data_IF_327918202522
#
_entry.id   IF_327918202522
#
_cell.length_a   1.000
_cell.length_b   1.000
_cell.length_c   1.000
_cell.angle_alpha   90.00
_cell.angle_beta   90.00
_cell.angle_gamma   90.00
#
_symmetry.space_group_name_H-M   'P 1'
#
loop_
_entity.id
_entity.type
_entity.pdbx_description
1 polymer ?
#
# COMPACT_ATOMS: atom_id res chain seq x y z
N UNK A 1 -5.75 -29.89 25.75
CA UNK A 1 -4.67 -30.81 24.75
C UNK A 1 -5.73 -31.03 23.21
N UNK A 2 -5.74 -30.00 22.19
CA UNK A 2 -6.49 -30.37 21.06
C UNK A 2 -5.46 -30.78 20.11
N UNK A 3 -5.25 -31.68 19.23
CA UNK A 3 -4.72 -31.75 18.43
C UNK A 3 -4.97 -31.03 17.11
N UNK A 4 -3.97 -30.47 16.48
CA UNK A 4 -4.42 -29.37 15.09
C UNK A 4 -3.81 -30.23 14.09
N UNK A 5 -4.41 -31.59 13.65
CA UNK A 5 -4.47 -32.18 12.26
C UNK A 5 -5.85 -32.51 11.95
N UNK A 6 -6.53 -31.32 11.20
CA UNK A 6 -7.43 -31.86 9.81
C UNK A 6 -6.98 -31.93 8.89
N UNK A 7 -5.92 -33.33 8.51
CA UNK A 7 -5.96 -33.67 7.72
C UNK A 7 -7.08 -34.12 6.57
N UNK A 8 -7.58 -33.57 5.63
CA UNK A 8 -8.34 -34.65 4.73
C UNK A 8 -7.68 -35.62 3.67
N UNK A 9 -7.48 -36.74 3.79
CA UNK A 9 -6.92 -37.49 3.40
C UNK A 9 -7.87 -37.79 1.47
N UNK A 10 -7.22 -36.97 0.63
CA UNK A 10 -7.47 -37.14 -0.88
C UNK A 10 -7.33 -38.66 -1.63
N UNK A 11 -7.80 -38.89 -2.32
CA UNK A 11 -7.58 -39.77 -3.62
C UNK A 11 -6.11 -40.45 -3.26
N UNK A 12 -5.76 -41.37 -3.07
CA UNK A 12 -4.73 -42.63 -3.60
C UNK A 12 -3.62 -41.56 -2.88
N UNK A 13 -3.14 -41.27 -1.54
CA UNK A 13 -1.92 -41.27 -0.96
C UNK A 13 -1.34 -39.54 -1.28
N UNK A 14 -2.47 -38.51 -1.70
CA UNK A 14 -2.32 -37.40 -1.79
C UNK A 14 -2.75 -36.24 -0.54
N UNK A 15 -1.82 -35.84 0.56
CA UNK A 15 -2.54 -35.19 1.25
C UNK A 15 -2.83 -32.97 0.63
N UNK A 16 -3.72 -33.05 1.79
CA UNK A 16 -4.27 -31.47 1.19
C UNK A 16 -3.89 -30.40 2.54
N UNK A 17 -2.65 -29.62 2.22
CA UNK A 17 -2.39 -28.93 3.03
C UNK A 17 -3.16 -27.02 2.90
N UNK A 18 -3.79 -26.76 3.95
CA UNK A 18 -3.73 -25.08 3.72
C UNK A 18 -2.75 -24.32 3.71
N UNK A 19 -2.62 -23.65 2.97
CA UNK A 19 -1.60 -22.23 2.91
C UNK A 19 -2.51 -21.09 2.63
N UNK A 20 -1.53 -20.23 2.69
CA UNK A 20 -2.23 -18.38 2.44
C UNK A 20 -1.47 -18.26 0.95
N UNK A 21 -1.85 -17.57 0.16
CA UNK A 21 -1.87 -16.53 -1.07
C UNK A 21 -0.31 -15.66 -0.41
N UNK A 22 0.95 -15.35 -0.59
CA UNK A 22 1.86 -14.55 -0.20
C UNK A 22 1.87 -13.50 -1.38
N UNK A 23 1.42 -13.12 -2.10
CA UNK A 23 1.46 -12.01 -3.68
C UNK A 23 1.19 -11.17 -2.78
N UNK A 24 2.12 -9.62 -3.57
CA UNK A 24 2.67 -8.84 -3.00
C UNK A 24 1.11 -7.84 -3.55
N UNK A 25 -0.27 -8.57 -4.23
CA UNK A 25 -0.96 -8.21 -4.17
C UNK A 25 -2.30 -7.29 -2.99
N UNK A 26 -2.12 -8.08 -1.91
CA UNK A 26 -2.60 -7.74 -0.92
C UNK A 26 -3.54 -8.65 -0.37
N UNK A 27 -3.69 -9.70 -1.08
CA UNK A 27 -5.44 -10.52 -1.42
C UNK A 27 -5.60 -11.66 -0.31
N UNK A 28 -4.25 -11.87 0.27
CA UNK A 28 -3.81 -12.78 1.29
C UNK A 28 -4.95 -14.14 1.09
N UNK A 29 -5.25 -14.67 -0.20
CA UNK A 29 -6.22 -15.66 -0.13
C UNK A 29 -5.69 -17.19 0.37
N UNK A 30 -6.49 -17.63 0.53
CA UNK A 30 -6.54 -18.78 1.39
C UNK A 30 -6.74 -20.08 0.20
N UNK A 31 -5.47 -20.88 0.48
CA UNK A 31 -4.96 -22.03 -0.82
C UNK A 31 -5.19 -23.56 -0.43
N UNK A 32 -5.65 -24.25 -0.53
CA UNK A 32 -5.55 -25.60 -0.76
C UNK A 32 -4.41 -27.03 -1.49
N UNK A 33 -2.84 -26.75 -0.38
CA UNK A 33 -2.38 -27.53 -1.34
C UNK A 33 -2.51 -28.53 -1.61
N UNK A 34 -2.60 -29.56 -2.75
CA UNK A 34 -2.62 -30.79 -2.91
C UNK A 34 -1.18 -31.61 -3.13
N UNK A 35 -0.36 -32.19 -1.96
CA UNK A 35 1.06 -32.67 -1.82
C UNK A 35 1.12 -34.20 -1.70
N UNK A 36 1.79 -34.74 -3.13
CA UNK A 36 2.16 -35.73 -2.96
C UNK A 36 3.80 -36.12 -3.05
N UNK A 37 4.51 -36.77 -2.30
CA UNK A 37 5.86 -37.34 -1.65
C UNK A 37 6.29 -36.11 -1.79
N UNK A 38 6.39 -35.09 -1.28
CA UNK A 38 6.87 -34.01 -0.91
C UNK A 38 6.31 -32.53 -2.21
N UNK A 39 5.82 -33.16 -2.62
CA UNK A 39 5.22 -32.28 -3.99
C UNK A 39 4.41 -31.69 -4.35
N UNK A 40 3.97 -30.20 -4.55
CA UNK A 40 2.48 -30.05 -4.61
C UNK A 40 1.99 -30.07 -6.30
N UNK A 41 1.48 -30.65 -5.88
CA UNK A 41 1.06 -30.93 -7.64
C UNK A 41 0.50 -30.26 -8.15
N UNK A 42 -0.82 -29.38 -7.10
CA UNK A 42 -1.46 -28.89 -7.86
C UNK A 42 -2.09 -27.33 -6.49
N UNK A 43 -2.26 -26.19 -6.79
CA UNK A 43 -3.14 -25.29 -5.73
C UNK A 43 -4.63 -25.11 -6.24
N UNK A 44 -5.31 -24.92 -5.02
CA UNK A 44 -6.82 -24.65 -5.02
C UNK A 44 -7.04 -23.51 -4.77
N UNK A 45 -8.30 -23.07 -5.12
CA UNK A 45 -9.19 -21.23 -4.15
C UNK A 45 -9.58 -22.20 -2.89
N UNK A 46 -9.52 -21.76 -2.12
CA UNK A 46 -10.62 -21.55 -0.94
C UNK A 46 -12.37 -22.20 -1.24
N UNK A 47 -12.96 -23.43 -1.31
CA UNK A 47 -14.19 -22.98 -1.44
C UNK A 47 -15.43 -23.55 -0.19
N UNK A 48 -14.66 -22.81 0.75
CA UNK A 48 -15.86 -22.53 2.06
C UNK A 48 -16.86 -21.74 1.50
N UNK A 49 -17.27 -21.46 2.64
CA UNK A 49 -19.01 -20.60 3.16
C UNK A 49 -18.55 -19.05 2.62
N UNK A 50 -19.28 -18.06 2.47
CA UNK A 50 -19.26 -16.96 2.45
C UNK A 50 -18.94 -16.27 3.98
N UNK A 51 -17.72 -15.30 4.07
CA UNK A 51 -17.29 -14.35 2.80
C UNK A 51 -15.76 -15.44 2.38
N UNK A 52 -15.22 -15.59 1.07
CA UNK A 52 -14.71 -16.71 0.52
C UNK A 52 -13.35 -15.73 0.24
N UNK A 53 -12.63 -16.05 0.65
CA UNK A 53 -11.25 -15.41 0.39
C UNK A 53 -10.82 -16.15 -0.81
N UNK A 54 -11.41 -15.99 -1.87
CA UNK A 54 -11.26 -16.63 -3.07
C UNK A 54 -9.55 -16.22 -3.55
N UNK A 55 -8.70 -17.17 -3.91
CA UNK A 55 -7.45 -16.97 -4.70
C UNK A 55 -8.12 -16.63 -6.33
N UNK A 56 -6.82 -15.91 -6.80
CA UNK A 56 -7.29 -15.78 -8.36
C UNK A 56 -6.13 -16.61 -8.99
N UNK A 57 -6.15 -16.15 -10.31
CA UNK A 57 -5.65 -17.39 -11.07
C UNK A 57 -3.66 -17.46 -11.21
N UNK A 58 -3.09 -16.14 -10.69
CA UNK A 58 -1.99 -16.21 -9.85
C UNK A 58 -1.48 -16.60 -8.59
N UNK A 59 -2.62 -16.37 -7.66
CA UNK A 59 -2.40 -17.59 -6.17
C UNK A 59 -2.45 -18.90 -7.05
N UNK A 60 -2.73 -19.47 -7.85
CA UNK A 60 -3.33 -21.09 -8.33
C UNK A 60 -2.09 -21.11 -9.30
N UNK A 61 -1.56 -20.44 -9.67
CA UNK A 61 -0.32 -20.70 -10.43
C UNK A 61 1.12 -20.33 -9.74
N UNK A 62 1.19 -20.06 -8.53
CA UNK A 62 1.98 -20.17 -7.38
C UNK A 62 3.34 -20.86 -7.56
N UNK A 63 2.30 -22.33 -7.97
CA UNK A 63 3.38 -23.92 -7.62
C UNK A 63 4.96 -23.41 -9.32
N UNK A 64 4.03 -22.52 -10.28
CA UNK A 64 4.82 -22.85 -11.12
C UNK A 64 6.77 -21.99 -11.00
N UNK A 65 6.03 -20.89 -9.95
CA UNK A 65 7.17 -20.09 -9.19
C UNK A 65 8.08 -21.33 -8.56
N UNK A 66 7.08 -21.70 -7.39
CA UNK A 66 8.59 -22.62 -6.88
C UNK A 66 9.12 -23.74 -7.11
N UNK A 67 8.19 -23.80 -8.10
CA UNK A 67 8.78 -25.19 -9.15
C UNK A 67 10.39 -24.41 -10.54
N UNK A 68 9.98 -23.27 -10.56
CA UNK A 68 10.92 -22.81 -11.56
C UNK A 68 12.44 -22.97 -11.77
N UNK A 69 12.66 -23.51 -13.08
CA UNK A 69 14.22 -23.64 -13.37
C UNK A 69 15.08 -22.48 -12.49
N UNK A 70 14.75 -21.51 -12.82
CA UNK A 70 15.51 -20.15 -12.60
C UNK A 70 15.26 -19.71 -11.02
N UNK A 71 14.79 -20.64 -10.28
CA UNK A 71 14.63 -20.44 -8.88
C UNK A 71 15.98 -20.67 -8.05
N UNK A 72 16.39 -19.51 -7.32
CA UNK A 72 18.00 -19.63 -6.51
C UNK A 72 17.47 -20.45 -5.35
N UNK A 73 18.11 -21.65 -5.30
CA UNK A 73 17.99 -22.94 -4.60
C UNK A 73 19.31 -23.05 -3.48
N UNK A 74 20.34 -22.19 -3.55
CA UNK A 74 21.43 -22.33 -2.54
C UNK A 74 21.81 -20.66 -2.20
N UNK A 75 22.10 -20.32 -1.18
CA UNK A 75 23.41 -18.99 -0.91
C UNK A 75 24.08 -19.15 -2.37
N UNK A 76 24.41 -17.71 -2.63
CA UNK A 76 25.27 -17.31 -4.30
C UNK A 76 26.39 -16.77 -2.84
N UNK A 77 27.68 -16.39 -3.29
CA UNK A 77 28.85 -15.21 -2.94
C UNK A 77 28.73 -14.66 -4.24
N UNK A 78 29.15 -13.19 -3.99
CA UNK A 78 29.56 -12.56 -5.26
C UNK A 78 31.17 -12.61 -5.95
N UNK A 79 31.41 -13.05 -6.64
CA UNK A 79 33.00 -12.79 -6.90
C UNK A 79 33.21 -11.90 -8.02
N UNK A 80 34.07 -11.04 -7.77
CA UNK A 80 34.60 -10.21 -9.16
C UNK A 80 34.13 -8.69 -7.95
N UNK A 81 33.80 -7.80 -8.76
CA UNK A 81 33.72 -6.12 -8.48
C UNK A 81 31.76 -6.42 -8.42
N UNK A 82 31.28 -5.17 -8.07
CA UNK A 82 30.07 -4.94 -7.97
C UNK A 82 29.85 -4.45 -9.74
N UNK A 83 28.06 -5.09 -9.76
CA UNK A 83 27.89 -4.93 -11.22
C UNK A 83 28.39 -6.44 -12.54
N UNK A 84 29.40 -6.80 -12.02
CA UNK A 84 29.78 -7.71 -13.00
C UNK A 84 28.25 -9.15 -13.76
N UNK A 85 28.00 -8.97 -12.19
CA UNK A 85 26.79 -10.28 -12.17
C UNK A 85 27.38 -11.70 -12.02
N UNK A 86 29.03 -11.96 -11.60
CA UNK A 86 29.30 -12.85 -11.37
C UNK A 86 29.14 -13.28 -9.84
N UNK A 87 28.82 -14.57 -9.36
CA UNK A 87 28.54 -15.13 -8.07
C UNK A 87 28.65 -17.13 -8.32
N UNK A 88 29.61 -16.81 -7.25
CA UNK A 88 29.47 -18.71 -6.76
C UNK A 88 28.65 -19.20 -6.25
N UNK A 89 28.49 -20.44 -5.93
CA UNK A 89 27.31 -21.06 -4.53
C UNK A 89 28.19 -21.50 -3.73
N UNK A 90 27.61 -20.98 -2.45
CA UNK A 90 28.67 -21.84 -1.40
C UNK A 90 27.62 -22.38 -0.80
N UNK A 91 27.80 -23.02 0.39
CA UNK A 91 27.12 -23.93 1.42
C UNK A 91 26.10 -22.69 2.61
N UNK A 92 25.49 -23.14 3.10
CA UNK A 92 24.36 -22.31 4.25
C UNK A 92 25.37 -22.17 5.34
N UNK A 93 26.57 -22.76 5.86
CA UNK A 93 27.27 -22.61 6.93
C UNK A 93 28.54 -21.42 6.70
N UNK A 94 29.01 -21.33 5.49
CA UNK A 94 30.11 -20.19 4.83
C UNK A 94 28.86 -19.45 4.69
N UNK A 95 27.68 -19.44 4.05
CA UNK A 95 26.92 -17.80 3.90
C UNK A 95 26.62 -17.05 5.54
N UNK A 96 26.01 -17.72 6.02
CA UNK A 96 25.82 -17.56 7.24
C UNK A 96 26.79 -17.41 8.26
N UNK A 97 28.39 -17.64 8.28
CA UNK A 97 28.88 -17.59 9.06
C UNK A 97 29.70 -16.02 8.55
N UNK A 98 29.40 -16.19 7.21
CA UNK A 98 30.07 -14.46 6.41
C UNK A 98 29.18 -13.58 7.01
N UNK A 99 27.82 -13.95 6.42
CA UNK A 99 27.10 -12.79 7.12
C UNK A 99 27.41 -11.76 8.29
N UNK A 100 27.13 -13.23 9.56
CA UNK A 100 27.11 -12.70 10.91
C UNK A 100 28.57 -12.13 11.34
N UNK A 101 30.13 -12.41 10.82
CA UNK A 101 31.27 -11.76 10.79
C UNK A 101 30.86 -10.49 10.26
N UNK A 102 30.55 -10.33 8.78
CA UNK A 102 30.69 -9.00 8.71
C UNK A 102 29.30 -8.31 9.46
N UNK A 103 28.32 -8.77 10.02
CA UNK A 103 27.61 -7.88 11.09
C UNK A 103 28.23 -7.43 12.12
N UNK A 104 29.13 -8.33 12.69
CA UNK A 104 29.85 -8.18 13.90
C UNK A 104 31.48 -6.99 13.63
N UNK A 105 31.86 -6.89 13.00
CA UNK A 105 32.81 -6.12 11.97
C UNK A 105 32.01 -4.82 11.90
N UNK A 106 30.70 -4.24 11.42
CA UNK A 106 30.32 -3.38 11.33
C UNK A 106 29.83 -2.87 12.72
N UNK A 107 29.35 -3.65 13.55
CA UNK A 107 29.00 -3.33 14.98
C UNK A 107 30.01 -2.73 15.48
N UNK A 108 31.18 -3.04 15.52
CA UNK A 108 32.52 -3.06 16.08
C UNK A 108 33.01 -1.68 15.77
N UNK A 109 33.36 -1.94 14.14
CA UNK A 109 34.03 -0.90 13.81
C UNK A 109 32.91 0.87 13.37
N UNK A 110 31.67 0.73 13.45
CA UNK A 110 31.15 2.16 13.17
C UNK A 110 29.94 2.08 14.24
N UNK A 111 29.33 1.24 14.57
CA UNK A 111 28.17 0.92 15.60
C UNK A 111 26.58 0.24 14.82
N UNK A 112 25.91 0.08 15.09
CA UNK A 112 24.63 -0.82 14.66
C UNK A 112 23.97 0.30 13.78
N UNK A 113 24.24 1.71 14.09
CA UNK A 113 23.43 2.85 13.12
C UNK A 113 23.77 2.79 11.30
N UNK A 114 24.90 1.89 11.43
CA UNK A 114 25.69 1.75 10.05
C UNK A 114 25.05 0.70 9.62
N UNK A 115 24.67 -0.15 9.66
CA UNK A 115 23.43 -1.39 9.50
C UNK A 115 22.18 -0.77 8.92
N UNK A 116 21.86 -0.60 7.69
CA UNK A 116 20.42 -0.17 6.81
C UNK A 116 19.67 -1.81 6.82
N UNK A 117 18.35 -1.55 7.21
CA UNK A 117 17.60 -2.77 6.15
C UNK A 117 16.77 -2.00 5.54
N UNK A 118 16.84 -2.80 4.30
CA UNK A 118 16.22 -2.33 3.22
C UNK A 118 15.12 -3.09 2.72
N UNK A 119 14.06 -2.89 3.43
CA UNK A 119 12.78 -3.45 2.96
C UNK A 119 11.53 -2.86 2.72
N UNK A 120 10.83 -3.85 1.58
CA UNK A 120 9.59 -3.36 1.58
C UNK A 120 8.16 -4.16 1.09
N UNK A 121 7.53 -4.01 0.64
CA UNK A 121 6.04 -4.75 0.72
C UNK A 121 6.38 -6.53 0.35
N UNK A 122 7.00 -6.59 -1.05
CA UNK A 122 6.95 -8.34 -1.56
C UNK A 122 6.44 -9.21 -1.00
N UNK A 123 6.38 -9.87 -0.85
CA UNK A 123 5.96 -11.05 -0.11
C UNK A 123 5.13 -11.05 1.24
N UNK A 124 3.97 -11.08 1.38
CA UNK A 124 2.90 -10.62 2.45
C UNK A 124 2.93 -11.67 3.22
N UNK A 125 3.90 -12.69 3.42
CA UNK A 125 3.77 -13.91 4.26
C UNK A 125 4.45 -13.52 6.40
N UNK A 126 3.80 -13.83 6.72
CA UNK A 126 4.47 -13.21 8.12
C UNK A 126 5.71 -13.79 8.46
N UNK A 127 6.03 -15.10 8.05
CA UNK A 127 7.78 -15.62 8.02
C UNK A 127 8.40 -15.68 7.17
N UNK A 128 8.03 -14.61 6.09
CA UNK A 128 9.10 -14.12 5.06
C UNK A 128 9.16 -12.33 5.06
N UNK A 129 9.80 -11.77 3.97
CA UNK A 129 9.94 -10.76 4.17
C UNK A 129 11.01 -9.72 5.32
N UNK A 130 10.71 -8.73 5.42
CA UNK A 130 11.26 -7.90 6.56
C UNK A 130 11.31 -8.28 8.21
N UNK A 131 10.18 -8.83 8.30
CA UNK A 131 9.54 -9.06 9.75
C UNK A 131 11.02 -10.03 10.39
N UNK A 132 11.38 -11.07 10.48
CA UNK A 132 12.29 -12.21 11.07
C UNK A 132 13.40 -11.46 11.17
N UNK A 133 13.77 -11.07 9.50
CA UNK A 133 15.05 -10.01 10.08
C UNK A 133 15.45 -8.96 10.52
N UNK A 134 14.41 -7.90 11.22
CA UNK A 134 14.07 -7.27 12.05
C UNK A 134 13.78 -7.42 13.13
N UNK A 135 13.73 -8.74 13.65
CA UNK A 135 13.62 -9.39 15.24
C UNK A 135 14.82 -9.51 15.45
N UNK A 136 16.04 -10.27 14.61
CA UNK A 136 16.98 -10.39 14.47
C UNK A 136 17.99 -8.90 14.79
N UNK A 137 17.67 -8.32 14.12
CA UNK A 137 18.63 -7.36 14.08
C UNK A 137 18.43 -6.34 14.97
N UNK A 138 17.04 -6.37 15.86
CA UNK A 138 16.97 -6.00 16.87
C UNK A 138 17.89 -6.52 18.26
N UNK A 139 17.45 -7.70 18.14
CA UNK A 139 18.30 -8.25 19.20
C UNK A 139 19.37 -7.93 19.17
N UNK A 140 20.29 -7.72 17.80
CA UNK A 140 21.40 -7.90 17.78
C UNK A 140 22.65 -6.29 17.91
N UNK A 141 21.33 -5.32 18.55
CA UNK A 141 21.42 -3.99 19.05
C UNK A 141 20.78 -2.99 18.21
N UNK A 142 20.09 -3.35 17.54
CA UNK A 142 19.12 -2.32 16.32
C UNK A 142 19.95 -2.29 15.37
N UNK A 143 19.49 -0.98 14.33
CA UNK A 143 19.90 -1.17 13.13
C UNK A 143 19.12 0.18 12.80
N UNK A 144 19.54 1.01 11.50
CA UNK A 144 18.80 2.42 10.93
C UNK A 144 17.83 1.48 9.96
N UNK A 145 16.73 1.93 9.97
CA UNK A 145 15.33 1.47 9.27
C UNK A 145 14.97 2.67 8.45
N UNK A 146 14.60 2.65 7.25
CA UNK A 146 13.68 3.31 6.39
C UNK A 146 12.41 3.54 7.04
N UNK A 147 11.46 4.72 6.75
CA UNK A 147 10.08 5.33 6.30
C UNK A 147 9.95 5.77 5.53
N UNK A 148 8.76 6.35 5.31
CA UNK A 148 8.36 6.77 4.01
C UNK A 148 7.92 5.57 3.33
N UNK A 149 6.55 5.57 2.20
CA UNK A 149 6.30 4.60 1.44
C UNK A 149 6.07 5.08 0.15
N UNK A 150 6.63 4.77 -0.79
CA UNK A 150 6.41 5.51 -2.09
C UNK A 150 5.12 4.86 -2.43
N UNK A 151 4.57 3.76 -2.40
CA UNK A 151 3.19 3.32 -3.28
C UNK A 151 2.17 4.17 -2.68
N UNK A 152 2.04 4.80 -1.36
CA UNK A 152 0.85 5.57 -0.97
C UNK A 152 0.47 6.49 -0.04
N UNK A 153 2.00 7.14 0.06
CA UNK A 153 2.47 8.45 1.06
C UNK A 153 1.47 9.74 1.03
N UNK A 154 1.05 9.81 -0.41
CA UNK A 154 0.71 10.97 -0.70
C UNK A 154 -0.96 10.96 -0.33
N UNK A 155 -1.40 9.76 -0.30
CA UNK A 155 -2.99 9.36 0.16
C UNK A 155 -3.03 9.36 1.78
N UNK A 156 -1.66 8.99 2.16
CA UNK A 156 -1.59 8.91 4.10
C UNK A 156 -1.62 10.49 4.39
N UNK A 157 -1.14 10.78 3.83
CA UNK A 157 -0.80 12.27 3.91
C UNK A 157 -2.03 12.85 3.81
N UNK A 158 -2.55 12.92 3.11
CA UNK A 158 -4.02 13.75 2.33
C UNK A 158 -4.96 13.34 3.67
N UNK A 159 -4.80 11.72 4.07
CA UNK A 159 -6.15 11.52 5.16
C UNK A 159 -5.40 12.02 6.13
N UNK A 160 -4.53 11.88 6.92
CA UNK A 160 -4.01 12.97 8.42
C UNK A 160 -4.35 14.07 8.25
N UNK A 161 -3.88 14.53 6.79
CA UNK A 161 -4.61 16.26 6.66
C UNK A 161 -5.77 16.72 6.89
N UNK A 162 -6.64 15.82 6.19
CA UNK A 162 -8.02 15.93 6.23
C UNK A 162 -8.93 15.32 7.51
N UNK A 163 -8.62 14.25 7.88
CA UNK A 163 -9.69 13.48 8.50
C UNK A 163 -8.88 13.25 9.88
N UNK A 164 -7.39 13.52 10.22
CA UNK A 164 -6.84 13.17 11.77
C UNK A 164 -6.37 11.27 11.47
N UNK A 165 -6.86 10.74 10.38
CA UNK A 165 -6.67 9.42 10.54
C UNK A 165 -6.51 8.71 9.06
N UNK A 166 -5.98 7.55 9.12
CA UNK A 166 -5.80 6.98 7.84
C UNK A 166 -6.51 5.44 7.86
N UNK A 167 -7.82 5.48 8.83
CA UNK A 167 -8.62 4.41 8.80
C UNK A 167 -9.50 4.96 8.38
N UNK A 168 -10.14 5.24 7.09
CA UNK A 168 -11.02 5.70 6.20
C UNK A 168 -11.75 4.81 5.06
N UNK A 169 -11.39 3.62 5.50
CA UNK A 169 -12.02 2.47 4.16
C UNK A 169 -13.08 1.40 4.74
N UNK A 170 -14.34 1.29 4.58
CA UNK A 170 -15.18 0.57 4.27
C UNK A 170 -14.49 -0.37 4.38
N UNK A 171 -15.44 -2.16 4.59
CA UNK A 171 -15.46 -3.93 4.44
C UNK A 171 -16.02 -3.79 2.92
N UNK A 172 -15.17 -4.30 1.93
CA UNK A 172 -16.08 -4.61 0.37
C UNK A 172 -17.19 -5.00 0.60
N UNK A 173 -17.96 -5.75 1.43
CA UNK A 173 -19.17 -5.77 1.23
C UNK A 173 -20.61 -4.56 1.57
N UNK A 174 -19.79 -3.57 1.87
CA UNK A 174 -20.60 -2.47 2.15
C UNK A 174 -20.79 -1.30 1.02
N UNK A 175 -20.07 -2.01 -0.10
CA UNK A 175 -20.36 -1.59 -1.75
C UNK A 175 -21.59 -2.36 -2.21
N UNK A 176 -22.08 -3.19 -1.36
CA UNK A 176 -23.25 -3.60 -2.15
C UNK A 176 -24.68 -2.57 -1.49
N UNK A 177 -24.44 -1.17 -0.44
CA UNK A 177 -25.02 -0.67 -0.25
C UNK A 177 -25.24 0.49 -1.33
N UNK A 178 -24.12 0.50 -1.98
CA UNK A 178 -24.03 1.72 -2.95
C UNK A 178 -24.74 1.77 -4.00
N UNK A 179 -25.27 2.91 -4.55
CA UNK A 179 -26.03 3.18 -5.73
C UNK A 179 -25.07 3.67 -6.91
N UNK A 180 -24.03 3.90 -6.38
CA UNK A 180 -23.11 4.31 -7.35
C UNK A 180 -21.39 3.88 -6.85
N UNK A 181 -20.69 2.94 -7.60
CA UNK A 181 -19.11 3.15 -7.53
C UNK A 181 -18.42 3.63 -8.38
N UNK A 182 -17.51 4.41 -7.78
CA UNK A 182 -16.48 5.23 -8.85
C UNK A 182 -14.89 4.50 -8.00
N UNK A 183 -14.04 3.55 -8.79
CA UNK A 183 -12.41 3.46 -8.89
C UNK A 183 -11.85 4.23 -9.73
N UNK A 184 -11.39 5.28 -9.10
CA UNK A 184 -10.42 6.28 -9.34
C UNK A 184 -9.38 5.94 -9.58
N UNK A 185 -8.13 5.43 -10.21
CA UNK A 185 -6.48 5.12 -9.95
C UNK A 185 -6.71 4.22 -9.64
N UNK A 186 -7.61 3.08 -9.92
CA UNK A 186 -7.40 1.94 -8.81
C UNK A 186 -7.44 0.26 -9.89
N UNK A 187 -6.59 -0.11 -10.24
CA UNK A 187 -6.91 -1.48 -11.08
C UNK A 187 -7.22 -2.89 -9.86
N UNK A 188 -8.25 -3.05 -9.21
CA UNK A 188 -8.49 -4.43 -8.04
C UNK A 188 -8.61 -5.45 -9.31
N UNK A 189 -8.96 -5.58 -10.61
CA UNK A 189 -8.31 -6.97 -10.49
C UNK A 189 -6.77 -7.67 -10.67
N UNK A 190 -5.95 -6.48 -10.95
CA UNK A 190 -4.62 -6.67 -10.67
C UNK A 190 -4.17 -6.40 -8.90
N UNK A 191 -4.49 -5.58 -8.71
CA UNK A 191 -4.16 -4.61 -7.06
C UNK A 191 -5.20 -5.00 -6.37
N UNK A 192 -5.16 -6.21 -5.92
CA UNK A 192 -6.49 -6.90 -5.09
C UNK A 192 -6.96 -5.52 -3.88
N UNK A 193 -6.09 -5.34 -2.78
CA UNK A 193 -5.96 -4.96 -1.98
C UNK A 193 -6.67 -5.37 -0.69
N UNK A 194 -7.70 -5.75 -0.24
CA UNK A 194 -7.92 -6.82 0.68
C UNK A 194 -8.76 -7.85 -0.09
N UNK A 195 -8.73 -9.41 0.54
CA UNK A 195 -9.85 -10.60 -0.03
C UNK A 195 -11.04 -10.26 0.04
N UNK A 196 -11.39 -11.35 -1.62
CA UNK A 196 -12.56 -10.93 -2.06
C UNK A 196 -12.65 -9.59 -2.99
N UNK A 197 -12.10 -8.57 -2.89
CA UNK A 197 -12.59 -7.59 -3.68
C UNK A 197 -13.14 -7.65 -4.96
N UNK A 198 -12.39 -8.83 -5.85
CA UNK A 198 -13.26 -8.63 -6.85
C UNK A 198 -14.17 -9.66 -7.01
N UNK A 199 -14.56 -10.62 -6.04
CA UNK A 199 -15.69 -11.35 -5.67
C UNK A 199 -16.76 -10.11 -5.72
N UNK A 200 -16.59 -8.91 -4.69
CA UNK A 200 -17.65 -8.10 -4.18
C UNK A 200 -18.05 -7.30 -5.15
N UNK A 201 -16.68 -6.92 -6.29
CA UNK A 201 -17.26 -6.00 -7.30
C UNK A 201 -17.88 -6.66 -8.49
N UNK A 202 -18.01 -8.22 -8.47
CA UNK A 202 -18.82 -8.85 -9.12
C UNK A 202 -20.15 -8.58 -9.12
N UNK A 203 -20.43 -8.57 -7.43
CA UNK A 203 -21.51 -9.27 -7.03
C UNK A 203 -22.11 -7.46 -7.14
N UNK A 204 -21.52 -6.59 -6.59
CA UNK A 204 -21.89 -5.31 -7.28
C UNK A 204 -22.48 -4.86 -8.32
N UNK A 205 -21.99 -5.31 -9.67
CA UNK A 205 -22.28 -5.15 -11.20
C UNK A 205 -23.59 -6.18 -11.12
N UNK A 206 -23.23 -7.42 -10.14
CA UNK A 206 -24.98 -8.53 -10.41
C UNK A 206 -25.73 -7.65 -9.76
N UNK A 207 -26.29 -6.82 -9.17
CA UNK A 207 -26.95 -6.26 -8.35
C UNK A 207 -27.08 -5.12 -9.20
N UNK A 208 -26.72 -4.65 -10.33
CA UNK A 208 -27.34 -3.30 -10.99
C UNK A 208 -26.85 -2.46 -10.57
N UNK A 209 -26.17 -2.30 -9.59
CA UNK A 209 -25.23 -1.36 -9.12
C UNK A 209 -24.09 -0.69 -10.50
N UNK A 210 -24.13 0.68 -10.84
CA UNK A 210 -23.29 1.16 -11.91
C UNK A 210 -21.87 1.45 -10.88
N UNK A 211 -21.33 0.86 -11.73
CA UNK A 211 -19.29 0.91 -11.65
C UNK A 211 -19.15 2.20 -12.78
N UNK A 212 -18.53 3.15 -12.31
CA UNK A 212 -17.37 3.76 -13.37
C UNK A 212 -15.72 3.94 -12.63
N UNK A 213 -15.01 3.92 -14.01
CA UNK A 213 -13.70 3.42 -13.92
C UNK A 213 -12.78 4.88 -14.42
N UNK A 214 -12.73 5.54 -13.29
CA UNK A 214 -11.33 6.78 -13.90
C UNK A 214 -9.98 6.21 -14.01
N UNK A 215 -9.28 5.99 -15.38
CA UNK A 215 -8.21 4.97 -15.23
C UNK A 215 -7.33 5.74 -17.03
N UNK A 216 -6.34 6.06 -16.78
CA UNK A 216 -5.19 6.17 -18.06
C UNK A 216 -5.66 5.24 -18.87
N UNK A 217 -5.42 4.44 -18.56
CA UNK A 217 -5.59 2.78 -19.50
C UNK A 217 -6.98 2.09 -19.34
N UNK A 218 -7.45 1.57 -20.29
CA UNK A 218 -8.43 0.83 -20.27
C UNK A 218 -7.88 -0.79 -19.99
N UNK A 219 -8.13 -0.79 -18.44
CA UNK A 219 -6.97 -1.73 -17.25
C UNK A 219 -8.23 -3.09 -17.41
N UNK A 220 -7.65 -3.74 -17.12
CA UNK A 220 -9.03 -5.17 -16.59
C UNK A 220 -10.11 -5.22 -15.56
N UNK A 221 -10.10 -3.90 -14.87
CA UNK A 221 -10.97 -3.75 -14.27
C UNK A 221 -12.09 -2.89 -15.03
N UNK A 222 -11.47 -2.35 -15.89
CA UNK A 222 -12.05 -1.48 -16.84
C UNK A 222 -12.86 -2.38 -17.67
N UNK A 223 -12.62 -3.76 -17.94
CA UNK A 223 -12.90 -4.46 -18.93
C UNK A 223 -14.06 -5.36 -18.40
N UNK A 224 -13.56 -5.81 -16.49
CA UNK A 224 -14.26 -6.67 -16.55
C UNK A 224 -15.74 -6.19 -15.46
N UNK A 225 -14.85 -4.77 -15.07
CA UNK A 225 -16.19 -4.64 -14.22
C UNK A 225 -17.42 -3.27 -14.45
N UNK A 226 -16.43 -2.28 -15.51
CA UNK A 226 -17.11 -0.82 -15.09
C UNK A 226 -18.29 -0.53 -16.90
N UNK A 227 -18.95 -0.18 -16.53
CA UNK A 227 -20.52 0.45 -17.19
C UNK A 227 -19.78 1.68 -18.03
N UNK A 228 -19.03 2.54 -16.94
CA UNK A 228 -18.35 3.37 -18.10
C UNK A 228 -16.62 3.57 -17.69
N UNK A 229 -16.27 3.79 -19.04
CA UNK A 229 -14.82 3.90 -18.51
C UNK A 229 -14.39 5.40 -19.17
N UNK A 230 -13.70 6.65 -18.39
CA UNK A 230 -13.57 7.74 -18.12
C UNK A 230 -11.65 7.73 -18.36
N UNK A 231 -11.27 7.81 -19.52
CA UNK A 231 -9.76 7.78 -19.37
C UNK A 231 -9.66 10.00 -19.04
N UNK A 232 -8.56 9.55 -18.41
CA UNK A 232 -7.68 10.55 -17.42
C UNK A 232 -6.32 11.23 -17.78
N UNK A 233 -5.97 12.11 -18.25
CA UNK A 233 -4.47 12.43 -18.34
C UNK A 233 -3.58 12.36 -17.30
N UNK A 234 -2.70 11.46 -17.06
CA UNK A 234 -1.81 10.82 -15.90
C UNK A 234 -1.44 12.56 -15.06
N UNK A 235 -1.57 12.28 -13.87
CA UNK A 235 -1.31 13.78 -13.01
C UNK A 235 -2.05 14.61 -13.38
N UNK A 236 -3.20 14.56 -13.44
CA UNK A 236 -4.04 15.48 -13.61
C UNK A 236 -5.91 15.32 -13.36
N UNK A 237 -5.66 14.18 -12.33
CA UNK A 237 -6.62 13.89 -11.67
C UNK A 237 -7.56 15.04 -10.81
N UNK A 238 -6.61 15.36 -10.21
CA UNK A 238 -6.95 16.71 -9.33
C UNK A 238 -7.62 17.86 -9.73
N UNK A 239 -7.48 18.55 -11.21
CA UNK A 239 -8.70 18.98 -12.04
C UNK A 239 -9.88 18.36 -12.21
N UNK A 240 -9.88 17.38 -12.87
CA UNK A 240 -11.07 16.70 -12.53
C UNK A 240 -11.91 16.67 -11.46
N UNK A 241 -11.59 16.64 -10.85
CA UNK A 241 -12.25 16.27 -9.05
C UNK A 241 -12.55 17.78 -8.53
N UNK A 242 -11.65 18.62 -8.97
CA UNK A 242 -11.78 20.21 -8.48
C UNK A 242 -12.97 20.22 -9.44
N UNK A 243 -13.01 20.20 -10.28
CA UNK A 243 -13.73 20.67 -11.71
C UNK A 243 -15.74 19.90 -11.08
N UNK A 244 -15.57 19.09 -10.77
CA UNK A 244 -16.57 18.27 -10.06
C UNK A 244 -17.43 18.69 -8.76
N UNK A 245 -16.23 19.43 -8.04
CA UNK A 245 -16.54 20.32 -6.76
C UNK A 245 -17.51 21.68 -7.05
N UNK A 246 -16.56 22.03 -8.36
CA UNK A 246 -17.50 23.46 -9.00
C UNK A 246 -18.84 23.21 -9.46
N UNK A 247 -18.91 22.27 -10.25
CA UNK A 247 -20.36 22.01 -10.72
C UNK A 247 -21.32 21.55 -9.11
N UNK A 248 -21.22 20.61 -8.49
CA UNK A 248 -21.50 20.88 -7.24
C UNK A 248 -22.32 21.78 -6.39
N UNK A 249 -21.33 22.18 -6.24
CA UNK A 249 -21.72 23.75 -5.45
C UNK A 249 -22.53 24.61 -6.23
N UNK A 250 -21.97 24.89 -8.00
CA UNK A 250 -22.83 26.26 -8.46
C UNK A 250 -24.12 25.35 -8.82
N UNK A 251 -24.90 24.20 -9.03
CA UNK A 251 -25.78 23.72 -9.05
C UNK A 251 -26.65 23.54 -7.86
N UNK A 252 -25.68 23.65 -6.77
CA UNK A 252 -26.21 23.61 -5.20
C UNK A 252 -27.00 22.13 -5.06
N UNK A 253 -25.87 20.94 -5.82
CA UNK A 253 -26.17 19.77 -5.26
C UNK A 253 -25.16 19.09 -3.89
N UNK A 254 -24.75 19.61 -3.42
CA UNK A 254 -23.99 19.59 -2.01
C UNK A 254 -25.25 19.27 -0.98
N UNK A 255 -24.25 18.62 -0.04
CA UNK A 255 -24.85 18.49 1.35
C UNK A 255 -24.84 19.27 2.51
N UNK A 256 -25.21 20.25 2.47
CA UNK A 256 -25.35 21.59 3.30
C UNK A 256 -25.18 20.88 4.86
N UNK A 257 -25.78 20.49 5.50
CA UNK A 257 -26.34 19.61 7.23
C UNK A 257 -24.84 18.85 7.30
N UNK A 258 -24.25 18.19 6.09
CA UNK A 258 -22.96 17.75 6.68
C UNK A 258 -21.74 18.47 6.69
N UNK A 259 -22.08 19.54 5.69
CA UNK A 259 -20.76 20.24 5.60
C UNK A 259 -20.93 21.10 7.14
N UNK A 260 -22.22 21.62 7.26
CA UNK A 260 -22.11 22.94 8.55
C UNK A 260 -22.04 21.69 9.63
N UNK A 261 -22.45 20.72 9.84
CA UNK A 261 -21.92 19.86 11.15
C UNK A 261 -20.41 19.58 11.29
N UNK A 262 -19.92 18.95 9.94
CA UNK A 262 -18.94 18.33 10.04
C UNK A 262 -17.59 18.74 9.43
N UNK A 263 -17.26 20.14 8.44
CA UNK A 263 -16.34 20.46 7.74
C UNK A 263 -16.38 21.74 8.54
N UNK A 264 -14.82 22.09 7.68
CA UNK A 264 -14.49 23.72 8.18
C UNK A 264 -13.72 24.36 6.49
N UNK A 265 -14.20 25.43 6.47
CA UNK A 265 -13.68 25.63 5.50
C UNK A 265 -13.92 25.90 4.11
N UNK A 266 -15.12 25.54 4.16
CA UNK A 266 -15.79 25.51 2.58
C UNK A 266 -16.04 26.46 1.94
N UNK A 267 -16.42 27.83 2.73
CA UNK A 267 -15.86 29.54 2.11
C UNK A 267 -14.97 29.20 1.34
N UNK A 268 -13.66 29.47 1.62
CA UNK A 268 -11.92 29.39 1.00
C UNK A 268 -12.22 28.87 -0.03
N UNK A 269 -12.83 27.48 0.28
CA UNK A 269 -12.86 26.35 -1.04
C UNK A 269 -13.75 26.99 -2.08
N UNK A 270 -14.70 27.54 -1.58
CA UNK A 270 -15.68 28.40 -2.98
C UNK A 270 -15.02 28.85 -3.36
N UNK A 271 -14.49 29.90 -2.29
CA UNK A 271 -13.87 31.04 -3.26
C UNK A 271 -12.72 30.86 -4.34
N UNK A 272 -11.80 29.76 -4.06
CA UNK A 272 -10.45 29.24 -5.12
C UNK A 272 -11.43 28.93 -6.15
N UNK A 273 -12.60 27.71 -5.73
CA UNK A 273 -13.40 27.39 -7.13
C UNK A 273 -13.75 28.17 -7.93
N UNK A 274 -14.64 29.10 -7.46
CA UNK A 274 -15.05 30.83 -8.71
C UNK A 274 -14.31 31.47 -8.69
N UNK A 275 -12.60 31.24 -8.41
CA UNK A 275 -11.79 32.16 -9.29
C UNK A 275 -11.57 33.07 -8.58
N UNK A 276 -11.91 33.41 -7.05
CA UNK A 276 -11.86 35.05 -6.46
C UNK A 276 -10.49 35.07 -5.85
N UNK A 277 -9.85 34.23 -5.66
CA UNK A 277 -8.16 34.40 -5.30
C UNK A 277 -7.15 34.69 -6.35
N UNK A 278 -7.70 33.72 -7.86
CA UNK A 278 -6.81 33.94 -8.92
C UNK A 278 -7.50 34.16 -10.11
N UNK A 279 -8.62 34.75 -10.39
CA UNK A 279 -9.52 35.09 -11.26
C UNK A 279 -9.52 33.91 -12.39
N UNK A 280 -9.49 32.47 -11.94
CA UNK A 280 -9.55 31.65 -13.21
C UNK A 280 -10.59 30.84 -12.21
N UNK A 281 -12.19 30.63 -12.82
CA UNK A 281 -13.23 29.50 -12.06
C UNK A 281 -12.73 28.14 -12.73
N UNK A 282 -12.62 27.00 -11.73
CA UNK A 282 -12.52 25.56 -11.81
C UNK A 282 -13.28 24.92 -12.89
N UNK A 283 -14.39 25.59 -13.57
CA UNK A 283 -15.20 25.21 -14.62
C UNK A 283 -14.57 23.24 -15.17
N UNK A 284 -15.72 22.65 -15.83
CA UNK A 284 -15.56 21.56 -16.64
C UNK A 284 -14.56 21.83 -17.73
N UNK A 285 -14.65 23.46 -18.60
CA UNK A 285 -14.02 23.14 -19.45
C UNK A 285 -12.55 24.11 -18.82
N UNK A 286 -12.28 24.59 -17.88
CA UNK A 286 -11.12 24.61 -17.45
C UNK A 286 -10.30 23.41 -16.81
N UNK A 287 -11.07 22.30 -16.63
CA UNK A 287 -10.39 20.78 -16.34
C UNK A 287 -9.71 20.21 -17.73
N UNK A 288 -11.02 20.47 -18.65
CA UNK A 288 -11.01 19.82 -19.71
C UNK A 288 -9.25 20.08 -20.83
N UNK A 289 -9.13 21.30 -20.43
CA UNK A 289 -7.74 21.96 -21.31
C UNK A 289 -6.69 21.23 -20.42
N UNK A 290 -7.22 20.76 -18.77
CA UNK A 290 -5.85 20.22 -18.24
C UNK A 290 -5.66 18.65 -18.39
N UNK A 291 -7.03 17.79 -18.41
CA UNK A 291 -6.82 16.34 -18.07
C UNK A 291 -7.36 15.99 -19.63
N UNK A 292 -7.86 16.33 -20.59
CA UNK A 292 -8.41 15.57 -21.68
C UNK A 292 -9.79 15.14 -21.37
N UNK A 293 -10.45 14.90 -20.26
CA UNK A 293 -11.88 14.59 -20.10
C UNK A 293 -12.66 15.35 -20.65
N UNK A 294 -13.66 15.71 -21.19
CA UNK A 294 -14.77 16.06 -21.53
C UNK A 294 -15.43 16.45 -20.64
N UNK A 295 -15.69 18.31 -21.04
CA UNK A 295 -16.56 19.04 -19.79
C UNK A 295 -17.33 18.72 -19.40
N UNK A 296 -18.51 18.01 -20.56
CA UNK A 296 -19.66 17.12 -20.18
C UNK A 296 -19.54 15.89 -19.28
N UNK A 297 -18.56 15.36 -19.68
CA UNK A 297 -18.33 14.15 -18.88
C UNK A 297 -18.02 14.61 -17.48
N UNK A 298 -17.13 15.49 -17.19
CA UNK A 298 -16.96 15.85 -16.22
C UNK A 298 -18.13 16.50 -15.15
N UNK A 299 -18.95 17.44 -15.97
CA UNK A 299 -20.39 17.75 -15.06
C UNK A 299 -21.21 16.41 -14.99
N UNK A 300 -21.65 16.01 -16.16
CA UNK A 300 -22.78 14.26 -15.52
C UNK A 300 -21.88 13.62 -14.58
N UNK A 301 -20.70 13.41 -14.76
CA UNK A 301 -20.29 12.33 -12.95
C UNK A 301 -20.19 13.19 -12.50
N UNK A 302 -19.84 14.62 -11.58
CA UNK A 302 -20.61 15.35 -10.92
C UNK A 302 -21.88 15.47 -10.52
N UNK A 303 -22.43 15.64 -10.92
CA UNK A 303 -24.56 15.17 -10.99
C UNK A 303 -24.49 13.95 -10.28
N UNK A 304 -24.24 12.49 -11.49
CA UNK A 304 -24.31 11.34 -11.11
C UNK A 304 -23.96 11.03 -9.73
N UNK A 305 -22.37 11.29 -9.01
CA UNK A 305 -21.76 11.05 -8.12
C UNK A 305 -22.90 11.98 -6.70
N UNK A 306 -23.20 13.23 -6.98
CA UNK A 306 -23.51 14.10 -5.63
C UNK A 306 -25.36 13.52 -5.71
N UNK A 307 -25.90 12.81 -6.77
CA UNK A 307 -27.34 12.69 -6.54
C UNK A 307 -27.57 11.23 -6.16
N UNK A 308 -26.36 10.13 -6.53
CA UNK A 308 -26.61 8.40 -6.35
C UNK A 308 -26.29 8.68 -4.87
N UNK A 309 -26.83 8.89 -3.95
CA UNK A 309 -26.41 8.66 -2.87
C UNK A 309 -27.21 7.61 -2.02
N UNK A 310 -26.32 6.60 -1.27
CA UNK A 310 -24.94 6.92 -0.94
C UNK A 310 -24.21 6.17 -1.86
N UNK A 311 -23.14 7.29 -2.48
CA UNK A 311 -22.12 6.65 -3.56
C UNK A 311 -20.96 6.27 -3.29
N UNK A 312 -20.40 5.47 -3.56
CA UNK A 312 -18.89 4.88 -3.26
C UNK A 312 -17.44 5.99 -4.40
N UNK A 313 -16.61 6.70 -3.62
CA UNK A 313 -15.54 7.08 -4.48
C UNK A 313 -14.42 6.64 -3.53
N UNK A 314 -13.61 5.79 -4.62
CA UNK A 314 -12.77 4.71 -3.94
C UNK A 314 -11.40 5.29 -4.72
N UNK A 315 -10.81 6.25 -4.06
CA UNK A 315 -9.42 6.95 -4.49
C UNK A 315 -8.27 5.99 -4.83
N UNK A 316 -7.73 5.45 -5.64
CA UNK A 316 -6.32 4.36 -5.74
C UNK A 316 -5.39 5.42 -5.38
N UNK A 317 -4.02 4.95 -5.25
CA UNK A 317 -2.99 5.10 -4.49
C UNK A 317 -2.25 6.00 -5.78
N UNK A 318 -2.69 5.47 -6.82
CA UNK A 318 -1.40 5.89 -8.47
C UNK A 318 -1.44 7.20 -8.93
N UNK A 319 -2.72 7.94 -8.94
CA UNK A 319 -2.70 9.57 -8.69
C UNK A 319 -1.75 10.23 -7.92
N UNK A 320 -1.91 9.72 -6.43
CA UNK A 320 -0.96 10.51 -5.67
C UNK A 320 0.66 10.25 -5.40
N UNK A 321 1.07 9.16 -6.16
CA UNK A 321 2.39 9.04 -6.63
C UNK A 321 3.26 10.02 -7.41
N UNK A 322 2.26 11.00 -8.15
CA UNK A 322 2.74 11.63 -8.85
C UNK A 322 3.19 13.17 -8.13
N UNK A 323 4.30 14.57 -8.99
CA UNK A 323 4.35 15.19 -7.87
C UNK A 323 2.91 15.87 -7.17
N UNK A 324 3.03 16.66 -6.71
CA UNK A 324 1.84 16.80 -5.95
C UNK A 324 0.35 15.89 -5.64
N UNK A 325 0.93 14.68 -5.66
CA UNK A 325 -0.18 13.87 -5.69
C UNK A 325 -1.20 13.49 -4.76
N UNK A 326 -0.83 14.09 -3.44
CA UNK A 326 -1.29 14.36 -2.31
C UNK A 326 -2.80 15.18 -2.33
N UNK A 327 -2.81 15.80 -3.49
CA UNK A 327 -3.56 17.12 -3.99
C UNK A 327 -4.86 16.47 -4.73
N UNK A 328 -4.41 15.55 -5.57
CA UNK A 328 -5.66 14.43 -5.90
C UNK A 328 -6.26 13.80 -4.89
N UNK A 329 -5.50 13.03 -3.80
CA UNK A 329 -6.44 12.63 -2.75
C UNK A 329 -7.45 13.74 -2.06
N UNK A 330 -7.02 14.80 -1.61
CA UNK A 330 -7.22 15.96 -1.03
C UNK A 330 -8.46 16.06 -1.93
N UNK A 331 -8.74 16.36 -2.92
CA UNK A 331 -9.61 16.52 -3.89
C UNK A 331 -11.03 15.50 -3.94
N UNK A 332 -10.48 14.75 -3.92
CA UNK A 332 -10.96 13.24 -3.89
C UNK A 332 -11.90 13.51 -2.25
N UNK A 333 -11.08 13.24 -0.80
CA UNK A 333 -11.96 13.46 0.30
C UNK A 333 -12.25 14.59 0.50
N UNK A 334 -12.53 16.12 -0.72
CA UNK A 334 -13.37 17.43 -0.27
C UNK A 334 -14.73 16.51 -0.72
N UNK A 335 -14.57 16.13 -1.94
CA UNK A 335 -16.02 15.84 -2.86
C UNK A 335 -16.51 14.58 -1.75
N UNK A 336 -16.17 14.23 -1.39
CA UNK A 336 -17.16 13.02 -0.21
C UNK A 336 -17.28 13.65 0.92
N UNK A 337 -16.77 14.66 1.33
CA UNK A 337 -17.56 15.67 2.52
C UNK A 337 -18.57 16.23 1.64
N UNK A 338 -18.89 17.48 0.93
CA UNK A 338 -19.87 18.29 0.32
C UNK A 338 -20.68 17.13 -0.42
N UNK A 339 -20.49 15.74 -0.68
CA UNK A 339 -21.88 15.64 -0.45
C UNK A 339 -22.50 14.23 0.43
N UNK A 340 -21.72 14.31 1.34
CA UNK A 340 -22.08 13.93 2.53
C UNK A 340 -22.13 11.98 2.95
N UNK A 341 -21.38 11.58 1.75
CA UNK A 341 -21.02 10.22 1.37
C UNK A 341 -20.22 9.66 2.89
N UNK A 342 -19.40 10.46 3.62
CA UNK A 342 -18.77 10.38 4.74
C UNK A 342 -19.56 8.97 5.79
N UNK A 343 -19.56 8.57 6.21
CA UNK A 343 -20.49 7.93 7.51
C UNK A 343 -21.24 7.10 6.96
N UNK A 344 -21.86 6.66 5.69
CA UNK A 344 -23.15 6.25 5.31
C UNK A 344 -23.15 4.43 4.69
N UNK A 345 -23.58 3.51 4.83
CA UNK A 345 -23.57 2.51 4.82
C UNK A 345 -23.93 2.45 3.10
N UNK A 346 -22.24 2.13 2.24
CA UNK A 346 -22.28 2.64 0.83
C UNK A 346 -21.94 3.50 0.70
N UNK A 347 -21.42 4.42 1.43
CA UNK A 347 -20.76 5.59 0.81
C UNK A 347 -19.11 5.41 1.84
N UNK A 348 -18.42 6.52 0.94
CA UNK A 348 -16.68 6.15 1.29
C UNK A 348 -15.98 7.66 1.59
N UNK A 349 -14.99 7.28 2.32
CA UNK A 349 -14.74 8.46 2.31
C UNK A 349 -13.44 8.62 2.26
N UNK A 350 -13.06 7.97 1.02
CA UNK A 350 -12.33 8.52 -0.53
C UNK A 350 -10.07 8.77 0.40
N UNK A 351 -10.49 8.36 1.71
CA UNK A 351 -8.86 8.77 1.86
C UNK A 351 -8.39 7.64 1.85
N UNK A 352 -6.94 6.93 2.69
CA UNK A 352 -6.16 6.42 2.49
C UNK A 352 -6.78 4.38 2.38
N UNK A 353 -8.17 4.34 2.16
CA UNK A 353 -8.80 3.04 1.76
C UNK A 353 -8.65 1.85 3.06
N UNK A 354 -7.73 2.26 3.86
CA UNK A 354 -7.36 1.03 4.90
C UNK A 354 -8.85 0.67 5.86
N UNK A 355 -8.97 -0.51 5.64
CA UNK A 355 -10.44 -0.99 6.71
C UNK A 355 -9.63 -1.41 7.79
N UNK A 356 -10.98 -1.19 8.81
CA UNK A 356 -10.68 -1.86 10.30
C UNK A 356 -10.36 -3.27 10.20
N UNK A 357 -9.24 -4.12 10.56
CA UNK A 357 -9.22 -5.25 10.46
C UNK A 357 -9.53 -5.44 12.30
N UNK A 358 -10.29 -6.96 12.54
CA UNK A 358 -11.08 -6.89 13.81
C UNK A 358 -9.57 -7.36 14.71
N UNK A 359 -7.90 -7.58 14.53
CA UNK A 359 -7.37 -7.79 15.04
C UNK A 359 -6.73 -6.38 15.31
N UNK A 360 -6.84 -4.90 14.73
CA UNK A 360 -6.09 -3.92 14.71
C UNK A 360 -7.33 -3.35 15.60
N UNK A 361 -8.56 -3.82 15.84
CA UNK A 361 -9.73 -3.21 16.89
C UNK A 361 -9.28 -4.12 18.02
N UNK A 362 -8.79 -5.15 18.25
CA UNK A 362 -8.25 -6.11 19.60
C UNK A 362 -7.67 -5.19 19.78
N UNK A 363 -6.42 -5.15 19.68
CA UNK A 363 -4.74 -4.54 19.90
C UNK A 363 -5.48 -3.26 20.38
N UNK A 364 -6.27 -2.12 20.12
CA UNK A 364 -6.56 -1.18 20.49
C UNK A 364 -7.18 -0.87 21.62
N UNK A 365 -7.77 -2.28 22.18
CA UNK A 365 -8.71 -2.31 23.39
C UNK A 365 -7.54 -3.19 24.18
N UNK A 366 -6.38 -3.44 24.02
CA UNK A 366 -5.10 -3.99 25.28
C UNK A 366 -4.63 -2.86 25.49
N UNK A 367 -4.25 -1.74 24.13
CA UNK A 367 -3.14 -0.73 24.50
C UNK A 367 -4.08 0.51 25.56
N UNK A 368 -5.23 0.58 25.27
CA UNK A 368 -6.00 1.78 25.65
C UNK A 368 -6.06 1.05 27.49
N UNK A 369 -5.71 -0.14 27.79
CA UNK A 369 -5.64 -0.91 29.04
C UNK A 369 -3.92 -0.90 30.02
N UNK A 370 -3.49 -0.48 28.51
CA UNK A 370 -2.19 -0.68 29.18
C UNK A 370 -1.23 0.95 30.02
N UNK A 371 -2.31 2.00 29.90
CA UNK A 371 -1.72 2.95 30.40
C UNK A 371 -0.58 3.94 29.48
N UNK A 372 -0.19 3.23 28.57
CA UNK A 372 1.31 3.93 27.96
C UNK A 372 0.80 5.36 27.56
N UNK A 373 1.91 5.90 27.68
CA UNK A 373 1.71 7.81 27.11
C UNK A 373 1.85 7.69 25.11
N UNK A 374 1.28 8.44 25.43
CA UNK A 374 0.95 8.74 23.55
C UNK A 374 2.15 9.65 23.06
N UNK A 375 3.03 9.29 22.15
CA UNK A 375 4.69 9.14 21.73
C UNK A 375 4.36 11.02 21.58
N UNK A 376 5.36 11.57 21.45
CA UNK A 376 5.94 12.97 21.16
C UNK A 376 5.18 13.24 19.38
N UNK A 377 4.54 14.01 19.10
CA UNK A 377 4.21 14.68 17.80
C UNK A 377 5.84 14.78 17.40
N UNK A 378 6.02 14.42 15.83
CA UNK A 378 7.43 14.51 15.21
C UNK A 378 6.92 16.06 14.16
N UNK A 379 5.15 16.35 14.83
CA UNK A 379 5.23 17.75 13.30
C UNK A 379 5.17 16.82 11.98
N UNK A 380 5.25 15.99 11.73
CA UNK A 380 5.09 15.44 10.02
C UNK A 380 3.65 14.30 10.11
N UNK A 381 2.68 14.53 10.11
CA UNK A 381 1.33 14.24 9.48
C UNK A 381 1.63 12.52 9.09
N UNK A 382 2.76 12.09 8.06
CA UNK A 382 2.39 11.24 7.35
C UNK A 382 3.46 10.08 8.59
N UNK A 383 4.20 10.49 8.69
CA UNK A 383 5.08 9.90 10.10
C UNK A 383 4.52 9.50 11.57
N UNK A 384 3.74 10.87 12.17
CA UNK A 384 2.65 10.31 13.29
C UNK A 384 1.51 9.60 12.53
N UNK A 385 0.70 9.72 11.61
CA UNK A 385 -0.23 9.03 11.10
C UNK A 385 -0.28 7.94 10.67
N UNK A 386 0.92 7.34 9.71
CA UNK A 386 1.13 6.07 9.70
C UNK A 386 1.43 5.63 10.66
N UNK A 387 2.00 5.84 12.11
CA UNK A 387 1.45 5.35 13.39
C UNK A 387 2.07 3.94 13.39
N UNK A 388 3.36 3.17 13.37
CA UNK A 388 3.55 2.10 13.45
C UNK A 388 4.63 2.18 14.76
N UNK A 389 4.39 3.30 15.48
CA UNK A 389 5.30 3.66 16.33
C UNK A 389 4.65 2.54 17.72
N UNK A 390 3.35 2.47 17.44
CA UNK A 390 3.11 1.78 18.51
C UNK A 390 2.13 0.23 18.06
N UNK A 391 2.53 -0.01 16.67
CA UNK A 391 2.01 -1.14 16.35
C UNK A 391 2.82 -1.88 15.39
N UNK A 392 4.16 -1.40 15.81
CA UNK A 392 5.73 -2.46 15.11
C UNK A 392 5.36 -3.65 15.03
N UNK A 393 5.17 -4.49 13.87
CA UNK A 393 5.11 -5.65 13.75
C UNK A 393 6.39 -6.62 14.34
N UNK A 394 7.41 -5.67 14.82
CA UNK A 394 8.40 -5.86 15.23
C UNK A 394 8.08 -6.30 17.15
N UNK A 395 7.50 -5.64 17.85
CA UNK A 395 6.64 -5.56 18.89
C UNK A 395 5.90 -6.62 18.83
N UNK A 396 5.00 -7.68 18.20
CA UNK A 396 5.04 -8.88 17.76
C UNK A 396 5.95 -10.02 18.07
N UNK A 397 7.41 -9.48 18.09
CA UNK A 397 8.68 -10.33 18.01
C UNK A 397 9.27 -10.05 19.57
N UNK A 398 8.75 -9.21 20.44
CA UNK A 398 9.59 -8.89 21.50
C UNK A 398 10.52 -7.77 21.38
N UNK A 399 10.59 -6.69 20.58
CA UNK A 399 11.77 -5.43 20.50
C UNK A 399 11.02 -4.75 20.15
N UNK A 400 11.58 -3.41 20.71
CA UNK A 400 11.73 -1.80 19.78
C UNK A 400 13.51 -1.86 19.16
N UNK A 401 13.52 -1.72 18.40
CA UNK A 401 14.71 -0.94 17.90
C UNK A 401 15.61 0.11 18.41
N UNK A 402 16.56 -0.72 19.13
CA UNK A 402 17.24 0.39 20.26
C UNK A 402 18.25 1.21 19.13
N UNK A 403 18.28 1.37 18.20
CA UNK A 403 18.41 2.26 17.36
C UNK A 403 17.72 3.39 16.73
N UNK A 404 17.95 4.58 17.21
CA UNK A 404 16.34 5.42 16.45
C UNK A 404 16.67 6.12 15.20
N UNK A 405 17.46 5.82 14.95
CA UNK A 405 18.50 5.81 13.22
C UNK A 405 17.26 5.54 12.03
N UNK A 406 17.03 6.73 10.92
CA UNK A 406 16.38 6.46 10.13
C UNK A 406 16.09 7.41 8.95
N UNK A 407 15.82 6.86 8.19
CA UNK A 407 15.80 8.04 6.59
C UNK A 407 14.75 7.46 6.03
N UNK A 408 14.62 8.53 5.13
CA UNK A 408 13.23 8.45 4.54
C UNK A 408 13.41 7.95 3.27
N UNK A 409 12.54 6.89 2.34
CA UNK A 409 12.55 5.39 1.33
C UNK A 409 13.29 6.71 0.02
N UNK A 410 12.85 7.98 -0.40
CA UNK A 410 13.57 8.96 -1.29
C UNK A 410 15.06 9.60 -1.15
N UNK A 411 15.27 9.27 -0.07
CA UNK A 411 16.78 9.58 0.87
C UNK A 411 18.01 8.67 1.03
N UNK A 412 17.19 6.99 1.03
CA UNK A 412 18.42 6.51 0.92
C UNK A 412 19.80 6.40 0.29
N UNK A 413 19.65 6.94 -0.88
CA UNK A 413 21.22 6.91 -1.63
C UNK A 413 21.96 7.97 -1.29
N UNK A 414 21.31 8.85 -1.37
CA UNK A 414 21.97 10.20 -0.40
C UNK A 414 22.35 10.05 0.62
N UNK A 415 21.93 9.43 1.61
CA UNK A 415 22.25 8.92 2.69
C UNK A 415 23.14 7.94 3.11
N UNK A 416 23.46 7.03 1.93
CA UNK A 416 24.60 5.92 1.81
C UNK A 416 25.97 6.75 1.56
N UNK A 417 25.66 7.55 0.22
CA UNK A 417 26.75 8.30 -0.17
C UNK A 417 27.21 9.69 0.46
N UNK A 418 26.57 10.28 1.08
CA UNK A 418 26.98 11.42 1.97
C UNK A 418 26.86 11.42 3.58
N UNK A 419 26.04 10.50 4.32
CA UNK A 419 26.37 10.24 5.45
C UNK A 419 25.92 11.17 6.62
N UNK A 420 26.60 11.57 7.57
CA UNK A 420 26.58 12.12 8.76
C UNK A 420 27.00 13.51 8.50
N UNK A 421 28.04 13.90 7.25
CA UNK A 421 28.66 14.81 6.52
C UNK A 421 27.42 15.62 5.77
N UNK A 422 26.25 14.87 5.65
CA UNK A 422 25.11 15.14 4.39
C UNK A 422 24.29 15.43 5.17
N UNK A 423 24.09 15.31 6.49
CA UNK A 423 22.95 15.90 7.61
C UNK A 423 22.15 14.28 7.63
N UNK A 424 22.53 13.26 7.39
CA UNK A 424 22.24 11.65 7.95
C UNK A 424 22.51 11.23 9.34
N UNK A 425 21.22 10.45 9.38
CA UNK A 425 22.07 9.90 11.05
C UNK A 425 22.84 8.91 11.19
N UNK A 426 23.49 8.54 10.14
CA UNK A 426 24.23 7.43 10.37
C UNK A 426 24.88 7.37 8.92
N UNK A 427 26.26 7.12 9.46
CA UNK A 427 27.28 6.54 7.87
C UNK A 427 26.89 5.24 7.75
N UNK A 428 26.34 5.09 6.76
CA UNK A 428 25.83 3.73 6.45
C UNK A 428 26.68 2.71 5.66
N UNK A 429 27.54 1.35 6.35
CA UNK A 429 28.66 0.62 5.39
C UNK A 429 27.74 -0.82 5.37
N UNK A 430 26.62 -0.92 5.52
CA UNK A 430 26.42 -2.19 5.37
C UNK A 430 24.25 -2.26 4.84
N UNK A 431 23.75 -2.76 4.10
CA UNK A 431 22.97 -2.87 3.61
C UNK A 431 21.98 -4.73 4.20
N UNK A 432 21.15 -4.64 4.72
CA UNK A 432 20.57 -5.87 4.70
C UNK A 432 19.30 -5.84 3.77
N UNK A 433 18.87 -6.39 2.84
CA UNK A 433 17.75 -6.12 1.16
C UNK A 433 16.84 -7.40 1.90
N UNK A 434 15.77 -6.93 1.88
CA UNK A 434 14.69 -7.83 1.71
C UNK A 434 13.17 -7.90 1.45
N UNK A 435 13.11 -8.47 1.12
CA UNK A 435 11.43 -8.19 -0.10
C UNK A 435 11.49 -6.79 -0.54
N UNK A 436 12.51 -6.58 -1.18
CA UNK A 436 13.18 -5.51 -2.03
C UNK A 436 13.98 -5.35 -2.80
N UNK A 437 13.34 -4.61 -4.24
CA UNK A 437 14.07 -3.85 -5.22
C UNK A 437 14.40 -2.69 -5.48
N UNK A 438 15.11 -2.27 -4.48
CA UNK A 438 15.59 -0.44 -4.14
C UNK A 438 16.08 0.19 -5.67
N UNK A 439 17.08 -0.72 -6.18
CA UNK A 439 17.34 -0.14 -7.47
C UNK A 439 16.48 -0.13 -8.82
N UNK A 440 15.84 -0.97 -8.61
CA UNK A 440 14.58 -0.84 -9.73
C UNK A 440 13.20 0.42 -9.52
N UNK A 441 12.92 0.20 -8.48
CA UNK A 441 11.62 0.62 -7.63
C UNK A 441 11.95 1.97 -7.39
N UNK A 442 13.20 2.71 -6.89
CA UNK A 442 13.32 4.14 -6.84
C UNK A 442 13.83 4.57 -7.96
N UNK A 443 13.42 6.36 -7.99
CA UNK A 443 14.15 6.97 -9.14
C UNK A 443 15.53 7.37 -8.68
N UNK A 444 16.42 7.70 -10.05
CA UNK A 444 17.89 7.97 -9.95
C UNK A 444 18.69 6.62 -10.05
N UNK A 445 18.53 5.79 -10.75
CA UNK A 445 19.14 4.38 -10.57
C UNK A 445 20.52 4.58 -10.82
N UNK A 446 21.45 5.20 -11.06
CA UNK A 446 22.89 5.77 -11.24
C UNK A 446 23.29 6.44 -10.24
N UNK A 447 22.36 6.81 -9.49
CA UNK A 447 22.90 6.71 -7.54
C UNK A 447 22.59 5.83 -6.98
N UNK A 448 21.38 5.18 -7.25
CA UNK A 448 21.58 3.95 -6.45
C UNK A 448 22.64 3.16 -7.15
N UNK A 449 23.09 2.50 -7.57
CA UNK A 449 24.17 2.03 -8.34
C UNK A 449 25.99 2.42 -7.56
N UNK A 450 25.52 3.89 -7.35
CA UNK A 450 27.27 4.51 -6.96
C UNK A 450 26.41 4.36 -5.45
N UNK A 451 25.97 4.42 -4.87
CA UNK A 451 25.25 4.32 -3.17
C UNK A 451 25.55 2.84 -3.00
N UNK A 452 25.00 2.03 -3.94
CA UNK A 452 25.23 0.21 -3.49
C UNK A 452 26.88 0.13 -3.95
N UNK A 453 27.40 0.46 -4.71
CA UNK A 453 28.90 0.18 -4.57
C UNK A 453 29.40 0.98 -3.49
N UNK A 454 29.22 1.56 -2.77
CA UNK A 454 29.94 2.26 -1.62
C UNK A 454 29.75 2.01 -0.34
N UNK A 455 29.33 1.01 -0.68
CA UNK A 455 28.56 0.06 1.10
C UNK A 455 29.64 -1.03 1.03
N UNK A 456 30.15 -1.06 1.76
CA UNK A 456 31.30 -2.40 2.45
C UNK A 456 30.68 -3.68 2.35
N UNK A 457 30.00 -4.27 2.84
CA UNK A 457 28.93 -5.54 2.50
C UNK A 457 27.04 -4.88 1.84
N UNK A 458 26.77 -6.35 1.43
CA UNK A 458 24.92 -6.17 1.09
C UNK A 458 24.91 -7.68 1.03
N UNK A 459 23.64 -8.31 1.97
CA UNK A 459 22.90 -8.96 2.21
C UNK A 459 21.67 -9.04 1.10
N UNK A 460 21.04 -10.05 0.63
CA UNK A 460 20.16 -10.20 -0.40
C UNK A 460 19.28 -11.32 -0.20
#
# INVERSE_FOLDING_TARGET
MHSPNNFQQGRRGVEIVNTGCCHDCGGRCVLKAHVKDGKILRLESDTGEDPQIRACMRGRAYRQRLYSPDRLKHPLRRVGRKGQGAFERVSWDVALDEVAERLEHIKQSYGNAAILLMASGGNQGMLHGPLPVGAMLQEFGGFTRTWGIASYEGAMYASMATYGTIRTGNSREDLLNSKLVILWGWNPAVTVQDPGTSLMLARVREKGIRIVVVDPRYSDSVATFAQQWIPVRPGTDSAVLIAMAYVILKEKLQDHVFIDTYTVGIETYADYLFGMEDGIEKTPQWAEAISSVPAEVIAGLARDYAQSKPAALIAGWAPARAAYGEQYSRAANVLTAITGNIGLHGGYAAGFMRAYSSREFSHRKAMARSGQAKPKSTGNPVEDGAGPRKYSLYKLYGGTNPNGARIHNTKVYDAILRGKAGGYPADIKMAYVVASNFLNQHPNTRRGEDALRALEFMVV
#
